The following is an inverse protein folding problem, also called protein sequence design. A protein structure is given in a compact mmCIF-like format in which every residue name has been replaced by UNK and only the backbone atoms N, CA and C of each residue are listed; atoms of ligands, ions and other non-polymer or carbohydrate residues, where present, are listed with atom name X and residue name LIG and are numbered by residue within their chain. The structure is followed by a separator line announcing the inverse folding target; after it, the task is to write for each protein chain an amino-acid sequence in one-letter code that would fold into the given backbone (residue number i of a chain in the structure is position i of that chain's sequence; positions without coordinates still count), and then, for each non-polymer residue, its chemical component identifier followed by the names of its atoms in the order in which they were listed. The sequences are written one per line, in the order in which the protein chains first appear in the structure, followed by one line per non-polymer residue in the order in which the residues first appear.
data_IF_111328648079
#
_entry.id   IF_111328648079
#
_cell.length_a   1.000
_cell.length_b   1.000
_cell.length_c   1.000
_cell.angle_alpha   90.00
_cell.angle_beta   90.00
_cell.angle_gamma   90.00
#
_symmetry.space_group_name_H-M   'P 1'
#
loop_
_entity.id
_entity.type
_entity.pdbx_description
1 polymer ?
#
# COMPACT_ATOMS: atom_id res chain seq x y z
N UNK A 1 16.51 4.02 -2.44
CA UNK A 1 15.50 3.00 -3.04
C UNK A 1 14.49 3.46 -3.63
N UNK A 2 13.49 2.38 -4.36
CA UNK A 2 12.25 3.00 -5.17
C UNK A 2 11.46 3.72 -4.35
N UNK A 3 10.74 4.71 -4.53
CA UNK A 3 8.80 4.93 -3.64
C UNK A 3 8.56 3.52 -3.39
N UNK A 4 7.78 3.44 -2.43
CA UNK A 4 6.90 2.31 -2.35
C UNK A 4 5.23 2.73 -1.91
N UNK A 5 4.57 2.12 -1.91
CA UNK A 5 2.99 2.27 -0.96
C UNK A 5 2.53 1.08 -0.63
N UNK A 6 1.71 1.22 0.08
CA UNK A 6 0.73 0.49 0.70
C UNK A 6 -0.49 1.26 0.42
N UNK A 7 -1.93 0.52 0.00
CA UNK A 7 -3.14 0.82 -0.68
C UNK A 7 -3.99 -0.11 0.26
N UNK A 8 -4.55 0.79 1.19
CA UNK A 8 -5.89 0.22 2.43
C UNK A 8 -7.07 0.40 1.56
N UNK A 9 -7.08 0.33 0.26
CA UNK A 9 -8.76 -0.09 -0.40
C UNK A 9 -8.50 -1.70 -0.93
N UNK A 10 -6.87 -2.11 -0.61
CA UNK A 10 -7.11 -3.90 -1.06
C UNK A 10 -7.23 -4.31 0.11
N UNK A 11 -7.63 -4.40 1.49
CA UNK A 11 -8.59 -4.68 2.01
C UNK A 11 -9.87 -4.80 2.40
N UNK A 12 -10.68 -5.32 1.73
CA UNK A 12 -12.21 -5.19 2.22
C UNK A 12 -12.48 -5.78 3.45
N UNK A 13 -13.20 -4.73 4.47
CA UNK A 13 -13.43 -4.64 5.04
C UNK A 13 -14.86 -3.92 5.56
N UNK A 14 -15.27 -3.53 7.11
CA UNK A 14 -15.85 -3.10 7.52
C UNK A 14 -15.67 -1.60 7.40
N UNK A 15 -14.48 -1.31 7.36
CA UNK A 15 -14.34 0.38 7.03
C UNK A 15 -14.04 0.50 5.47
N UNK A 16 -14.68 0.88 4.94
CA UNK A 16 -15.00 1.85 3.31
C UNK A 16 -13.44 2.79 3.28
N UNK A 17 -11.84 2.54 3.14
CA UNK A 17 -11.19 2.99 3.39
C UNK A 17 -10.64 3.45 1.67
N UNK A 18 -10.32 4.69 1.44
CA UNK A 18 -10.10 4.85 0.52
C UNK A 18 -8.71 5.62 0.37
N UNK A 19 -7.73 5.49 1.29
CA UNK A 19 -6.62 5.99 1.87
C UNK A 19 -5.08 4.79 1.05
N UNK A 20 -4.41 5.60 -0.10
CA UNK A 20 -2.96 4.87 0.00
C UNK A 20 -1.90 5.57 0.57
N UNK A 21 -1.16 4.84 0.80
CA UNK A 21 -0.28 6.17 1.59
C UNK A 21 1.55 5.38 0.68
N UNK A 22 1.97 6.82 0.36
CA UNK A 22 3.47 6.05 -0.26
C UNK A 22 4.62 6.96 0.45
N UNK A 23 5.75 6.16 0.65
CA UNK A 23 6.79 6.93 1.08
C UNK A 23 8.11 6.85 0.30
N UNK A 24 9.30 7.33 0.69
CA UNK A 24 10.46 7.08 0.09
C UNK A 24 11.34 5.77 0.74
N UNK A 25 11.36 5.66 1.97
CA UNK A 25 11.66 4.11 3.19
C UNK A 25 10.86 3.45 3.59
N UNK A 26 10.98 2.10 3.47
CA UNK A 26 10.13 1.50 4.22
C UNK A 26 9.61 1.47 6.00
N UNK A 27 10.64 1.80 6.53
CA UNK A 27 10.36 2.44 7.84
C UNK A 27 9.28 3.63 7.92
N UNK A 28 9.57 4.23 6.99
CA UNK A 28 8.38 5.85 7.24
C UNK A 28 6.86 5.08 6.79
N UNK A 29 6.71 4.52 6.21
CA UNK A 29 6.02 4.22 5.37
C UNK A 29 4.98 3.05 6.43
N UNK A 30 5.78 2.45 6.77
CA UNK A 30 5.37 1.25 8.08
C UNK A 30 4.98 2.00 9.17
N UNK A 31 5.64 3.23 9.49
CA UNK A 31 4.93 3.85 11.03
C UNK A 31 3.99 4.11 10.62
N UNK A 32 3.76 5.26 9.29
CA UNK A 32 2.48 6.21 9.11
C UNK A 32 1.26 4.98 8.68
N UNK A 33 1.33 3.52 8.10
CA UNK A 33 0.49 3.18 7.70
C UNK A 33 -0.15 2.72 9.38
N UNK A 34 1.17 1.73 10.03
CA UNK A 34 0.74 1.47 11.17
C UNK A 34 -0.69 2.56 12.04
N UNK A 35 0.09 3.53 12.29
CA UNK A 35 -0.55 4.82 12.52
C UNK A 35 -2.24 5.29 12.17
N UNK A 36 -2.04 4.93 10.35
CA UNK A 36 -3.48 4.85 9.81
C UNK A 36 -4.30 3.66 10.50
N UNK A 37 -3.66 2.51 10.41
CA UNK A 37 -4.84 1.24 11.61
C UNK A 37 -5.00 1.34 12.35
N UNK A 38 -4.37 2.17 13.51
CA UNK A 38 -4.53 2.49 14.77
C UNK A 38 -6.05 3.59 14.70
N UNK A 39 -5.23 4.69 14.61
CA UNK A 39 -6.39 5.99 14.21
C UNK A 39 -8.09 5.87 13.67
N UNK A 40 -7.76 4.77 12.01
CA UNK A 40 -8.80 4.99 11.84
C UNK A 40 -9.26 3.49 11.45
N UNK A 41 -8.80 2.81 11.66
CA UNK A 41 -9.73 1.50 11.49
C UNK A 41 -9.48 0.35 13.15
N UNK A 42 -9.27 1.10 14.29
CA UNK A 42 -8.90 0.68 15.61
C UNK A 42 -7.92 -0.51 16.26
N UNK A 43 -7.28 -1.26 15.27
CA UNK A 43 -6.13 -2.24 15.14
C UNK A 43 -5.38 -1.66 16.63
N UNK A 44 -4.82 -2.42 17.17
CA UNK A 44 -3.50 -2.28 18.32
C UNK A 44 -2.47 -2.48 17.85
N UNK A 45 -1.67 -1.48 18.27
CA UNK A 45 -0.31 -1.43 17.63
C UNK A 45 0.32 -2.80 17.95
N UNK A 46 0.68 -3.66 17.21
CA UNK A 46 1.34 -4.88 17.63
C UNK A 46 2.23 -5.62 16.68
N UNK A 47 3.27 -6.53 17.02
CA UNK A 47 4.24 -6.76 16.19
C UNK A 47 3.96 -7.68 15.09
N UNK A 48 2.27 -8.08 15.11
CA UNK A 48 1.58 -9.23 14.00
C UNK A 48 0.72 -8.22 13.17
N UNK A 49 0.43 -6.92 13.92
CA UNK A 49 -0.13 -5.95 13.05
C UNK A 49 1.04 -5.21 11.91
N UNK A 50 2.28 -4.80 12.50
CA UNK A 50 3.13 -4.53 11.75
C UNK A 50 3.93 -5.27 10.53
N UNK A 51 3.98 -6.71 11.47
CA UNK A 51 4.77 -7.51 10.23
C UNK A 51 3.86 -7.84 9.02
N UNK A 52 2.11 -7.60 9.24
CA UNK A 52 0.92 -7.81 7.96
C UNK A 52 0.96 -6.37 7.23
N UNK A 53 1.14 -5.32 7.94
CA UNK A 53 1.27 -4.36 6.78
C UNK A 53 2.51 -4.37 6.23
N UNK A 54 4.08 -4.71 6.34
CA UNK A 54 4.78 -5.34 5.48
C UNK A 54 4.87 -5.89 4.74
N UNK A 55 3.85 -6.75 4.84
CA UNK A 55 3.76 -7.68 3.45
C UNK A 55 2.62 -7.08 2.73
N UNK A 56 2.08 -6.15 2.97
CA UNK A 56 1.16 -5.54 2.01
C UNK A 56 2.23 -4.22 1.17
N UNK A 57 3.49 -4.06 0.94
CA UNK A 57 4.15 -3.14 0.15
C UNK A 57 4.25 -3.60 -0.84
N UNK A 58 4.04 -2.51 -2.08
CA UNK A 58 4.34 -2.59 -3.38
C UNK A 58 5.34 -1.52 -3.89
N UNK A 59 5.82 -1.98 -4.92
CA UNK A 59 6.65 -0.71 -5.29
C UNK A 59 6.05 0.52 -6.17
N UNK A 60 6.48 1.26 -5.98
CA UNK A 60 6.14 2.71 -7.08
C UNK A 60 4.98 3.69 -6.35
N UNK A 61 3.68 4.00 -7.04
CA UNK A 61 2.81 4.63 -7.22
C UNK A 61 1.50 3.67 -7.14
N UNK A 62 0.65 4.11 -5.89
CA UNK A 62 -0.85 3.54 -6.21
C UNK A 62 -1.33 4.02 -7.02
N UNK A 63 -2.02 2.81 -7.81
CA UNK A 63 -2.94 2.98 -9.21
C UNK A 63 -4.48 4.35 -8.67
N UNK A 64 -4.72 5.29 -9.61
CA UNK A 64 -5.92 5.86 -9.32
C UNK A 64 -7.04 5.09 -9.00
N UNK A 65 -7.19 3.89 -9.46
CA UNK A 65 -8.50 3.29 -8.92
C UNK A 65 -8.19 1.77 -8.96
N UNK A 66 -8.32 0.97 -7.84
CA UNK A 66 -8.25 -0.07 -7.28
C UNK A 66 -8.83 -1.31 -8.59
N UNK A 67 -7.75 -1.91 -9.34
CA UNK A 67 -8.45 -2.81 -9.93
C UNK A 67 -8.76 -3.75 -9.09
N UNK A 68 -9.75 -4.77 -9.37
CA UNK A 68 -10.09 -5.81 -9.08
C UNK A 68 -9.08 -7.16 -9.15
N UNK A 69 -8.92 -7.98 -7.89
CA UNK A 69 -7.90 -8.76 -7.94
C UNK A 69 -7.85 -9.70 -9.34
N UNK A 70 -6.81 -9.90 -10.47
CA UNK A 70 -6.88 -10.18 -10.99
C UNK A 70 -6.54 -9.92 -12.36
N UNK A 71 -6.00 -8.69 -12.58
CA UNK A 71 -5.38 -7.27 -13.67
C UNK A 71 -4.25 -7.28 -13.20
N UNK A 72 -3.64 -8.25 -13.84
CA UNK A 72 -1.70 -8.06 -14.33
C UNK A 72 -1.48 -6.50 -14.75
N UNK A 73 -1.05 -5.80 -14.02
CA UNK A 73 -0.55 -4.73 -14.48
C UNK A 73 0.59 -4.66 -15.13
N UNK A 74 0.26 -4.75 -17.12
CA UNK A 74 1.07 -4.57 -18.08
C UNK A 74 1.91 -3.70 -17.75
N UNK A 75 3.18 -3.76 -17.44
CA UNK A 75 4.37 -3.62 -17.27
C UNK A 75 4.72 -2.38 -18.50
N UNK A 76 4.89 -1.23 -18.15
CA UNK A 76 5.23 -0.07 -19.24
C UNK A 76 6.72 -0.01 -19.39
N UNK A 77 6.75 -1.79 -20.01
CA UNK A 77 7.73 -1.19 -21.50
C UNK A 77 7.55 -0.75 -22.69
N UNK A 78 7.80 0.74 -22.66
CA UNK A 78 7.39 1.38 -23.50
C UNK A 78 9.25 1.34 -24.16
N UNK A 79 10.38 0.12 -24.32
CA UNK A 79 11.32 0.71 -24.90
C UNK A 79 10.62 1.51 -26.47
N UNK A 80 11.16 3.06 -26.36
CA UNK A 80 11.91 3.18 -27.51
C UNK A 80 12.57 3.80 -27.82
N UNK A 81 13.53 2.90 -28.44
CA UNK A 81 14.42 3.07 -29.89
C UNK A 81 14.21 4.16 -30.85
N UNK A 82 14.32 5.03 -30.92
CA UNK A 82 14.48 5.40 -32.93
C UNK A 82 15.87 6.45 -32.71
#
# INVERSE_FOLDING_TARGET
MSRKFIDCREFPGDTYCSVAISADSEDELIEIAVQHAISAHKHADSPELRSAIRSMMHDGMPPEHVMPPGASTGAAESAHRH
#
